data_IF_914373479915
#
_entry.id   IF_914373479915
#
_cell.length_a   1.000
_cell.length_b   1.000
_cell.length_c   1.000
_cell.angle_alpha   90.00
_cell.angle_beta   90.00
_cell.angle_gamma   90.00
#
_symmetry.space_group_name_H-M   'P 1'
#
loop_
_entity.id
_entity.type
_entity.pdbx_description
1 polymer ?
#
# COMPACT_ATOMS: atom_id res chain seq x y z
N UNK A 1 0.34 31.66 -10.02
CA UNK A 1 0.31 31.51 -8.66
C UNK A 1 0.47 29.89 -9.10
N UNK A 2 1.36 29.79 -7.42
CA UNK A 2 2.24 28.04 -7.68
C UNK A 2 0.82 27.40 -6.76
N UNK A 3 1.06 26.25 -6.86
CA UNK A 3 -0.14 25.25 -6.39
C UNK A 3 0.54 25.13 -5.00
N UNK A 4 -0.46 25.41 -3.97
CA UNK A 4 -0.05 25.33 -2.00
C UNK A 4 0.22 24.47 -1.68
N UNK A 5 0.67 23.33 -2.75
CA UNK A 5 1.20 22.00 -2.14
C UNK A 5 1.90 21.45 -3.26
N UNK A 6 3.04 20.77 -3.15
CA UNK A 6 4.45 20.19 -3.90
C UNK A 6 4.24 18.60 -3.65
N UNK A 7 3.87 18.00 -4.13
CA UNK A 7 4.25 16.44 -4.20
C UNK A 7 5.20 15.68 -5.30
N UNK A 8 6.47 15.82 -4.61
CA UNK A 8 7.43 15.16 -5.34
C UNK A 8 7.17 13.27 -5.14
N UNK A 9 7.05 12.77 -6.55
CA UNK A 9 6.65 11.66 -6.61
C UNK A 9 7.19 11.33 -7.73
N UNK A 10 6.77 9.48 -7.81
CA UNK A 10 7.03 9.19 -9.76
C UNK A 10 5.83 7.92 -9.60
N UNK A 11 5.43 7.58 -10.88
CA UNK A 11 4.36 6.87 -11.05
C UNK A 11 4.28 5.47 -10.62
N UNK A 12 5.35 5.02 -10.67
CA UNK A 12 5.76 3.47 -10.53
C UNK A 12 6.17 3.31 -8.86
N UNK A 13 5.45 4.14 -8.37
CA UNK A 13 5.47 4.06 -6.48
C UNK A 13 4.00 3.94 -6.09
N UNK A 14 3.83 2.76 -5.56
CA UNK A 14 2.41 2.72 -5.14
C UNK A 14 2.31 4.16 -3.42
N UNK A 15 3.20 4.71 -3.08
CA UNK A 15 3.06 5.52 -1.81
C UNK A 15 2.95 6.96 -2.27
N UNK A 16 3.26 6.91 -4.14
CA UNK A 16 3.31 8.31 -4.40
C UNK A 16 2.20 8.46 -5.01
N UNK A 17 1.54 7.57 -5.87
CA UNK A 17 1.02 7.97 -6.20
C UNK A 17 -0.82 7.88 -5.08
N UNK A 18 -0.49 7.11 -4.05
CA UNK A 18 -1.66 6.93 -3.08
C UNK A 18 -1.30 8.48 -2.61
N UNK A 19 -0.94 9.36 -1.78
CA UNK A 19 -0.79 10.55 -1.82
C UNK A 19 -1.58 11.52 -2.85
N UNK A 20 -1.27 11.40 -3.91
CA UNK A 20 -1.42 12.19 -4.62
C UNK A 20 -2.85 11.86 -5.42
N UNK A 21 -3.77 10.57 -5.70
CA UNK A 21 -5.32 10.38 -5.28
C UNK A 21 -5.60 10.36 -4.17
N UNK A 22 -5.36 10.78 -3.13
CA UNK A 22 -5.71 11.51 -2.07
C UNK A 22 -6.33 12.64 -2.08
N UNK A 23 -4.74 13.45 -2.34
CA UNK A 23 -4.91 15.07 -2.97
C UNK A 23 -6.28 15.62 -3.75
N UNK A 24 -6.12 14.37 -4.56
CA UNK A 24 -7.31 14.77 -5.84
C UNK A 24 -8.51 14.55 -5.00
N UNK A 25 -8.31 13.56 -4.26
CA UNK A 25 -9.76 13.17 -3.34
C UNK A 25 -10.58 14.70 -2.83
N UNK A 26 -9.63 15.23 -1.75
CA UNK A 26 -9.64 16.12 -0.66
C UNK A 26 -9.66 17.33 -1.87
N UNK A 27 -9.80 17.33 -3.15
CA UNK A 27 -9.80 18.67 -4.11
C UNK A 27 -8.50 19.96 -3.49
N UNK A 28 -7.47 19.24 -2.53
CA UNK A 28 -6.37 19.89 -2.23
C UNK A 28 -5.47 20.29 -3.65
N UNK A 29 -5.77 21.41 -4.17
CA UNK A 29 -4.45 21.71 -5.27
C UNK A 29 -2.96 21.85 -5.27
N UNK A 30 -2.30 21.08 -6.03
CA UNK A 30 -1.57 20.54 -5.91
C UNK A 30 -0.47 20.32 -7.44
N UNK A 31 0.77 20.48 -7.07
CA UNK A 31 2.15 20.02 -8.26
C UNK A 31 2.12 18.87 -8.21
N UNK A 32 2.20 18.11 -9.01
CA UNK A 32 2.57 17.07 -8.99
C UNK A 32 4.57 17.11 -9.70
N UNK A 33 5.27 17.00 -9.19
CA UNK A 33 6.46 17.31 -9.52
C UNK A 33 7.22 15.57 -10.14
N UNK A 34 7.55 15.30 -10.65
CA UNK A 34 8.49 14.24 -11.32
C UNK A 34 9.64 14.19 -10.55
N UNK A 35 10.26 12.82 -9.16
CA UNK A 35 11.53 13.03 -8.78
C UNK A 35 12.42 12.14 -9.75
N UNK A 36 12.92 12.85 -10.76
CA UNK A 36 14.09 12.82 -11.72
C UNK A 36 15.34 13.52 -11.27
N UNK A 37 16.51 13.38 -12.35
CA UNK A 37 17.52 14.14 -12.86
C UNK A 37 16.93 15.95 -12.50
N UNK A 38 16.29 16.25 -13.24
CA UNK A 38 15.91 17.39 -13.35
C UNK A 38 15.71 18.53 -11.97
N UNK A 39 14.76 17.47 -11.40
CA UNK A 39 14.16 18.06 -10.14
C UNK A 39 14.95 17.48 -8.66
N UNK A 40 15.61 16.63 -9.03
CA UNK A 40 16.64 16.51 -7.70
C UNK A 40 17.05 17.25 -7.04
N UNK A 41 17.74 18.69 -7.45
CA UNK A 41 18.10 19.37 -6.38
C UNK A 41 17.65 20.30 -5.66
N UNK A 42 16.12 20.47 -6.17
CA UNK A 42 15.10 20.86 -5.52
C UNK A 42 14.66 19.66 -4.67
N UNK A 43 13.88 18.53 -4.57
CA UNK A 43 14.38 17.59 -3.86
C UNK A 43 14.71 17.48 -2.82
N UNK A 44 16.28 17.36 -2.84
CA UNK A 44 17.51 17.43 -1.67
C UNK A 44 17.22 18.80 -0.81
N UNK A 45 16.36 19.41 -1.12
CA UNK A 45 16.52 20.51 0.18
C UNK A 45 15.46 20.16 1.09
N UNK A 46 14.26 19.52 0.94
CA UNK A 46 13.50 19.52 1.85
C UNK A 46 13.49 17.73 2.26
N UNK A 47 13.94 16.83 1.30
CA UNK A 47 13.88 15.18 1.62
C UNK A 47 15.07 15.06 2.39
N UNK A 48 14.41 14.49 3.96
CA UNK A 48 15.46 13.64 4.37
C UNK A 48 16.12 12.26 4.78
N UNK A 49 14.97 11.41 3.67
CA UNK A 49 15.46 10.23 3.34
C UNK A 49 15.08 10.36 1.91
N UNK A 50 16.07 9.26 1.20
CA UNK A 50 15.85 9.56 -0.39
C UNK A 50 14.87 8.72 -1.15
N UNK A 51 13.31 8.67 -0.16
CA UNK A 51 12.33 7.96 -0.80
C UNK A 51 11.21 8.94 -1.18
N UNK A 52 10.29 8.57 -1.58
CA UNK A 52 8.97 8.99 -1.98
C UNK A 52 7.76 8.31 -1.62
N UNK A 53 6.89 9.13 -1.46
CA UNK A 53 6.51 10.77 -1.54
C UNK A 53 7.50 11.62 -0.55
N UNK A 54 7.52 12.80 -1.41
CA UNK A 54 7.67 14.05 -1.02
C UNK A 54 6.64 15.10 -0.89
N UNK A 55 5.71 15.56 0.27
CA UNK A 55 4.76 16.60 0.25
C UNK A 55 6.12 17.92 0.60
N UNK A 56 5.72 18.98 0.17
CA UNK A 56 6.49 20.56 0.62
C UNK A 56 4.89 21.19 0.16
N UNK A 57 4.62 22.07 1.18
CA UNK A 57 3.87 23.05 1.71
C UNK A 57 4.50 24.15 1.79
N UNK A 58 2.69 24.87 1.49
CA UNK A 58 2.94 26.14 1.38
C UNK A 58 3.89 27.29 2.19
N UNK A 59 4.01 27.02 3.41
CA UNK A 59 5.15 27.19 4.50
C UNK A 59 6.41 26.70 4.64
N UNK A 60 6.84 25.99 3.35
CA UNK A 60 7.78 25.65 2.83
C UNK A 60 8.16 24.45 4.23
N UNK A 61 6.97 23.64 4.81
CA UNK A 61 7.31 22.29 5.45
C UNK A 61 6.90 21.19 4.60
N UNK A 62 8.04 20.38 5.35
CA UNK A 62 8.36 19.25 4.27
C UNK A 62 7.83 17.87 5.43
N UNK A 63 7.00 17.00 4.76
CA UNK A 63 6.60 15.45 5.09
C UNK A 63 7.11 15.03 4.24
N UNK A 64 7.74 13.95 4.73
CA UNK A 64 7.68 12.05 4.01
C UNK A 64 7.01 10.95 4.39
N UNK A 65 6.90 10.22 3.71
CA UNK A 65 6.13 8.86 4.12
C UNK A 65 4.76 9.18 3.84
N UNK A 66 3.74 8.38 3.24
CA UNK A 66 2.27 8.74 2.51
C UNK A 66 1.03 8.04 3.89
N UNK A 67 1.57 7.53 4.29
CA UNK A 67 0.70 7.33 6.08
C UNK A 67 1.40 8.82 6.47
N UNK A 68 2.01 9.29 7.41
CA UNK A 68 1.98 10.41 8.03
C UNK A 68 1.66 11.72 7.10
N UNK A 69 2.16 11.71 5.83
CA UNK A 69 1.61 13.12 5.15
C UNK A 69 0.00 12.99 5.08
N UNK A 70 -0.86 11.75 4.48
CA UNK A 70 -2.32 11.51 4.42
C UNK A 70 -2.65 12.07 5.83
N UNK A 71 -2.37 11.55 7.27
CA UNK A 71 -3.12 11.64 8.57
C UNK A 71 -2.54 13.22 8.85
N UNK A 72 -1.31 14.06 8.00
CA UNK A 72 -1.87 15.40 8.39
C UNK A 72 -2.52 15.99 7.45
N UNK A 73 -2.59 15.51 6.58
CA UNK A 73 -3.40 16.63 5.43
C UNK A 73 -4.44 16.25 5.95
N UNK A 74 -5.43 14.61 6.74
CA UNK A 74 -6.54 14.40 7.23
C UNK A 74 -7.02 15.81 8.58
N UNK A 75 -6.17 15.49 9.20
CA UNK A 75 -6.56 16.77 10.37
C UNK A 75 -6.56 17.57 9.78
N UNK A 76 -6.00 18.26 8.84
CA UNK A 76 -5.76 19.62 8.51
C UNK A 76 -7.11 20.40 7.63
N UNK A 77 -7.47 19.30 6.69
CA UNK A 77 -8.76 19.48 5.94
C UNK A 77 -9.31 17.98 6.12
N UNK A 78 -10.76 17.68 7.41
CA UNK A 78 -11.56 16.80 7.83
C UNK A 78 -12.26 16.46 7.16
N UNK A 79 -12.76 17.49 5.80
CA UNK A 79 -13.84 16.98 4.53
C UNK A 79 -13.89 17.13 3.59
N UNK A 80 -13.69 16.31 2.36
CA UNK A 80 -14.74 14.63 3.09
C UNK A 80 -14.28 13.81 3.29
N UNK A 81 -14.15 13.27 4.61
CA UNK A 81 -13.65 12.24 5.39
C UNK A 81 -13.42 11.08 4.45
N UNK A 82 -11.89 10.44 5.19
CA UNK A 82 -11.52 9.07 4.62
C UNK A 82 -11.97 8.02 5.64
N UNK A 83 -12.31 8.76 6.39
CA UNK A 83 -13.01 7.37 8.03
C UNK A 83 -14.29 7.43 8.14
N UNK A 84 -14.53 5.82 8.11
CA UNK A 84 -15.90 5.37 8.36
C UNK A 84 -15.99 5.93 10.07
N UNK A 85 -17.55 6.40 10.04
CA UNK A 85 -18.52 6.75 11.01
C UNK A 85 -17.97 5.66 12.39
N UNK A 86 -18.15 4.06 11.91
CA UNK A 86 -18.49 3.24 13.38
C UNK A 86 -17.01 2.83 13.19
N UNK A 87 -16.59 2.73 14.64
CA UNK A 87 -15.58 2.34 15.57
C UNK A 87 -14.65 0.64 14.90
N UNK A 88 -15.60 0.07 14.47
CA UNK A 88 -14.92 -1.22 13.56
C UNK A 88 -14.62 -1.00 12.43
N UNK A 89 -15.80 -0.08 11.66
CA UNK A 89 -14.95 -0.10 9.89
C UNK A 89 -14.22 1.21 10.62
N UNK A 90 -14.41 2.10 10.93
CA UNK A 90 -12.79 3.06 11.27
C UNK A 90 -11.77 2.38 11.43
N UNK A 91 -11.56 1.34 12.40
CA UNK A 91 -10.28 0.30 12.31
C UNK A 91 -10.25 -0.80 11.54
N UNK A 92 -10.23 -1.11 10.80
CA UNK A 92 -10.28 -2.08 9.81
C UNK A 92 -10.11 -1.49 8.46
N UNK A 93 -10.52 0.02 8.56
CA UNK A 93 -9.49 0.77 7.27
C UNK A 93 -8.28 0.54 7.67
N UNK A 94 -8.10 1.08 8.75
CA UNK A 94 -6.74 1.65 8.88
C UNK A 94 -5.77 0.06 9.05
N UNK A 95 -6.63 -1.25 9.19
CA UNK A 95 -5.91 -2.31 9.20
C UNK A 95 -5.63 -2.84 7.71
N UNK A 96 -6.24 -2.09 6.93
CA UNK A 96 -6.50 -2.68 5.69
C UNK A 96 -5.20 -1.59 5.23
N UNK A 97 -5.50 -0.55 5.67
CA UNK A 97 -4.26 0.71 4.95
C UNK A 97 -3.28 -0.26 5.51
N UNK A 98 -2.52 -0.41 6.62
CA UNK A 98 -1.35 -1.09 6.66
C UNK A 98 -1.19 -2.41 6.53
N UNK A 99 -2.12 -3.03 6.06
CA UNK A 99 -1.81 -4.32 5.06
C UNK A 99 -1.27 -3.92 3.91
N UNK A 100 -1.87 -3.08 3.47
CA UNK A 100 -1.35 -2.48 2.35
C UNK A 100 0.09 -2.46 1.93
N UNK A 101 0.23 -1.38 2.86
CA UNK A 101 1.37 -0.68 2.66
C UNK A 101 2.59 -1.69 3.03
N UNK A 102 2.73 -2.95 3.68
CA UNK A 102 3.10 -3.84 4.40
C UNK A 102 2.71 -5.14 3.47
N UNK A 103 2.30 -5.56 3.46
CA UNK A 103 2.09 -6.65 2.76
C UNK A 103 1.50 -6.76 1.30
N UNK A 104 0.55 -6.21 1.03
CA UNK A 104 0.19 -5.74 -0.19
C UNK A 104 1.54 -5.42 -1.42
N UNK A 105 2.31 -4.48 -0.78
CA UNK A 105 3.69 -3.97 -1.36
C UNK A 105 4.61 -5.30 -1.67
N UNK A 106 4.35 -6.35 -0.60
CA UNK A 106 5.09 -7.49 -1.09
C UNK A 106 4.38 -8.44 -2.75
N UNK A 107 3.27 -8.19 -2.77
CA UNK A 107 2.55 -8.64 -4.06
C UNK A 107 3.37 -7.66 -5.22
N UNK A 108 3.30 -6.88 -5.55
CA UNK A 108 3.93 -5.50 -6.51
C UNK A 108 5.79 -5.90 -6.49
N UNK A 109 6.22 -6.07 -5.15
CA UNK A 109 7.55 -6.18 -5.31
C UNK A 109 8.23 -7.37 -5.91
N UNK A 110 7.68 -8.48 -5.22
CA UNK A 110 7.50 -9.85 -5.94
C UNK A 110 7.33 -9.60 -7.10
N UNK A 111 6.14 -9.52 -7.97
CA UNK A 111 5.92 -9.62 -9.34
C UNK A 111 6.83 -8.89 -10.08
N UNK A 112 7.08 -7.83 -9.91
CA UNK A 112 7.73 -6.69 -10.51
C UNK A 112 8.93 -7.25 -10.89
N UNK A 113 9.87 -8.04 -10.29
CA UNK A 113 11.30 -8.13 -9.86
C UNK A 113 11.45 -9.77 -10.53
N UNK A 114 10.49 -10.44 -10.13
CA UNK A 114 10.48 -12.30 -9.93
C UNK A 114 10.86 -12.71 -11.40
N UNK A 115 10.05 -11.63 -13.04
CA UNK A 115 10.08 -12.48 -13.57
C UNK A 115 10.48 -11.59 -14.52
N UNK A 116 11.24 -12.04 -15.82
CA UNK A 116 11.87 -11.28 -16.67
C UNK A 116 11.02 -10.30 -18.00
N UNK A 117 9.88 -10.68 -17.83
CA UNK A 117 9.28 -9.77 -18.91
C UNK A 117 8.86 -8.48 -17.92
N UNK A 118 8.69 -8.51 -16.51
CA UNK A 118 7.78 -8.12 -15.60
C UNK A 118 9.69 -6.82 -15.14
N UNK A 119 10.74 -7.35 -15.02
CA UNK A 119 11.71 -6.52 -15.15
C UNK A 119 12.20 -5.50 -16.38
N UNK A 120 11.64 -6.39 -17.29
CA UNK A 120 12.12 -5.28 -18.73
C UNK A 120 11.06 -4.25 -18.37
N UNK A 121 9.66 -4.57 -18.36
CA UNK A 121 8.68 -3.10 -17.93
C UNK A 121 9.11 -2.63 -17.45
N UNK A 122 8.92 -2.77 -15.87
CA UNK A 122 9.63 -1.82 -15.02
C UNK A 122 10.32 -1.15 -15.01
N UNK A 123 12.13 -1.61 -15.48
CA UNK A 123 12.83 -0.82 -15.21
C UNK A 123 12.89 0.07 -16.61
N UNK A 124 12.12 -0.16 -17.69
CA UNK A 124 12.21 0.62 -18.80
C UNK A 124 11.18 1.73 -18.80
N UNK A 125 10.05 1.80 -17.75
CA UNK A 125 9.43 2.96 -17.36
C UNK A 125 10.06 3.31 -16.50
N UNK A 126 10.62 3.02 -15.34
CA UNK A 126 11.49 3.42 -14.46
C UNK A 126 12.50 4.20 -15.06
N UNK A 127 13.15 3.94 -15.83
CA UNK A 127 14.50 5.26 -16.46
C UNK A 127 13.81 5.96 -17.24
N UNK A 128 12.86 5.73 -18.09
CA UNK A 128 11.83 6.69 -19.01
C UNK A 128 11.10 7.53 -17.79
N UNK A 129 10.55 7.48 -16.75
CA UNK A 129 10.39 8.78 -15.56
C UNK A 129 11.84 9.33 -15.03
N UNK A 130 12.94 8.85 -14.95
CA UNK A 130 13.66 9.18 -13.96
C UNK A 130 14.89 9.81 -15.08
N UNK A 131 15.01 9.87 -16.48
CA UNK A 131 15.92 10.76 -16.78
C UNK A 131 15.39 10.81 -18.60
N UNK A 132 14.06 11.61 -18.26
CA UNK A 132 13.31 11.80 -19.64
C UNK A 132 13.79 12.16 -20.95
N UNK A 133 14.88 12.75 -20.67
CA UNK A 133 15.03 13.43 -22.09
C UNK A 133 16.88 12.97 -22.55
N UNK A 134 17.09 12.14 -21.81
CA UNK A 134 18.12 10.96 -22.22
C UNK A 134 17.77 10.40 -23.63
N UNK A 135 18.72 9.72 -24.40
CA UNK A 135 18.53 9.27 -25.91
C UNK A 135 18.35 7.19 -24.96
N UNK A 136 17.72 6.28 -25.86
CA UNK A 136 16.68 5.75 -25.64
C UNK A 136 18.04 4.58 -25.46
N UNK A 137 19.28 4.49 -26.14
CA UNK A 137 20.13 3.70 -26.00
C UNK A 137 20.82 4.24 -24.42
N UNK A 138 21.12 4.71 -24.05
CA UNK A 138 22.03 4.89 -23.07
C UNK A 138 20.50 4.43 -21.64
N UNK A 139 19.38 5.01 -21.88
CA UNK A 139 18.44 4.50 -21.20
C UNK A 139 18.23 2.93 -20.92
N UNK A 140 18.38 2.23 -22.34
CA UNK A 140 19.02 0.95 -22.31
C UNK A 140 19.67 0.47 -21.27
N UNK A 141 20.86 0.51 -21.44
CA UNK A 141 21.79 0.18 -20.72
C UNK A 141 21.50 0.47 -18.73
N UNK A 142 20.85 1.88 -18.91
CA UNK A 142 20.55 2.08 -17.19
C UNK A 142 19.29 1.08 -16.64
N UNK A 143 18.52 0.97 -17.52
CA UNK A 143 17.19 0.11 -17.24
C UNK A 143 17.57 -1.38 -17.02
N UNK A 144 18.50 -1.91 -17.44
CA UNK A 144 19.60 -3.38 -17.07
C UNK A 144 20.02 -3.05 -15.92
N UNK A 145 20.59 -2.23 -15.41
CA UNK A 145 21.40 -1.99 -13.78
C UNK A 145 20.53 -1.47 -13.22
N UNK A 146 19.44 -0.82 -12.87
CA UNK A 146 18.01 -0.91 -12.28
C UNK A 146 17.54 -2.12 -11.54
N UNK A 147 17.12 -2.98 -13.16
CA UNK A 147 16.47 -4.41 -13.07
C UNK A 147 18.00 -5.50 -12.38
N UNK A 148 18.84 -5.36 -12.62
CA UNK A 148 20.23 -6.13 -11.70
C UNK A 148 19.97 -5.49 -10.39
N UNK A 149 20.08 -4.36 -9.45
CA UNK A 149 20.01 -4.02 -8.38
C UNK A 149 18.79 -4.12 -7.57
N UNK A 150 17.69 -4.16 -8.32
CA UNK A 150 16.40 -4.21 -7.60
C UNK A 150 15.77 -5.68 -7.38
N UNK A 151 16.27 -6.57 -8.59
CA UNK A 151 16.42 -8.30 -7.90
C UNK A 151 17.02 -8.65 -6.94
N UNK A 152 18.23 -7.78 -6.61
CA UNK A 152 18.78 -8.05 -5.51
C UNK A 152 18.14 -7.51 -3.62
N UNK A 153 17.08 -6.74 -4.06
CA UNK A 153 16.35 -6.34 -2.49
C UNK A 153 15.03 -6.67 -2.90
N UNK A 154 14.76 -7.83 -3.46
CA UNK A 154 13.32 -8.24 -3.15
C UNK A 154 13.27 -8.84 -2.09
N UNK A 155 14.16 -9.16 -1.14
CA UNK A 155 14.67 -9.96 0.35
C UNK A 155 13.77 -8.89 1.51
N UNK A 156 13.63 -7.72 0.84
CA UNK A 156 12.74 -6.67 1.92
C UNK A 156 11.30 -7.01 1.95
N UNK A 157 11.32 -7.47 1.21
CA UNK A 157 9.28 -8.09 0.84
C UNK A 157 9.65 -9.35 1.83
N UNK A 158 10.39 -10.04 1.95
CA UNK A 158 10.77 -11.30 1.85
C UNK A 158 10.48 -12.39 1.18
N UNK A 159 10.75 -11.82 -0.28
CA UNK A 159 10.63 -12.91 -1.40
C UNK A 159 11.64 -13.43 -1.43
N UNK A 160 11.65 -14.99 -1.62
CA UNK A 160 12.71 -15.76 -2.04
C UNK A 160 12.09 -16.90 -2.29
N UNK A 161 12.96 -18.30 -2.82
CA UNK A 161 12.70 -19.74 -2.96
C UNK A 161 11.78 -20.31 -2.34
N UNK A 162 11.33 -19.97 -1.02
CA UNK A 162 10.53 -20.95 -0.28
C UNK A 162 8.88 -19.92 -0.04
N UNK A 163 9.32 -18.55 -0.27
CA UNK A 163 8.04 -17.92 0.03
C UNK A 163 7.43 -16.76 -1.27
N UNK A 164 8.24 -17.10 -2.46
CA UNK A 164 7.43 -16.46 -3.60
C UNK A 164 6.33 -17.45 -3.74
N UNK A 165 5.95 -18.70 -3.69
CA UNK A 165 4.69 -19.12 -4.13
C UNK A 165 3.73 -18.41 -3.25
N UNK A 166 3.98 -18.37 -1.93
CA UNK A 166 2.89 -17.71 -0.76
C UNK A 166 2.33 -16.31 -1.29
N UNK A 167 3.67 -15.62 -1.64
CA UNK A 167 2.99 -13.96 -2.16
C UNK A 167 2.18 -14.31 -3.66
N UNK A 168 2.41 -14.94 -3.95
CA UNK A 168 1.47 -15.24 -5.66
C UNK A 168 0.38 -15.55 -5.31
N UNK A 169 0.18 -17.07 -4.59
CA UNK A 169 -1.17 -17.39 -4.30
C UNK A 169 -1.83 -16.46 -3.42
N UNK A 170 -1.30 -16.06 -2.19
CA UNK A 170 -1.85 -14.41 -1.53
C UNK A 170 -2.56 -13.28 -2.52
N UNK A 171 -2.08 -13.18 -4.01
CA UNK A 171 -2.39 -12.57 -4.48
C UNK A 171 -3.86 -12.67 -5.45
N UNK A 172 -3.16 -13.90 -5.97
CA UNK A 172 -4.57 -14.46 -6.55
C UNK A 172 -5.70 -14.62 -5.59
N UNK A 173 -5.75 -15.21 -4.71
CA UNK A 173 -6.44 -15.03 -3.49
C UNK A 173 -7.28 -13.95 -3.61
N UNK A 174 -6.55 -12.44 -2.72
CA UNK A 174 -6.98 -11.45 -2.63
C UNK A 174 -7.60 -11.02 -4.10
N UNK A 175 -6.83 -11.10 -5.39
CA UNK A 175 -7.90 -10.83 -6.22
C UNK A 175 -9.34 -11.18 -6.31
N UNK A 176 -9.37 -12.40 -6.41
CA UNK A 176 -10.49 -13.17 -6.34
C UNK A 176 -11.82 -12.45 -5.29
N UNK A 177 -11.32 -12.27 -3.60
CA UNK A 177 -11.76 -11.79 -2.45
C UNK A 177 -12.20 -10.03 -2.88
N UNK A 178 -11.33 -9.14 -3.52
CA UNK A 178 -11.66 -7.84 -3.95
C UNK A 178 -12.54 -8.06 -5.02
N UNK A 179 -12.34 -8.80 -5.93
CA UNK A 179 -13.78 -8.79 -7.09
C UNK A 179 -14.86 -9.14 -6.64
N UNK A 180 -15.51 -10.06 -5.59
CA UNK A 180 -16.76 -10.96 -4.97
C UNK A 180 -17.01 -9.47 -4.17
N UNK A 181 -16.10 -8.50 -3.68
CA UNK A 181 -16.59 -7.28 -2.89
C UNK A 181 -16.73 -6.12 -3.47
N UNK A 182 -16.01 -5.88 -5.01
CA UNK A 182 -15.99 -4.64 -5.46
C UNK A 182 -17.38 -4.92 -6.75
N UNK A 183 -17.44 -6.20 -6.70
CA UNK A 183 -18.25 -6.28 -7.92
C UNK A 183 -19.85 -5.60 -7.94
N UNK A 184 -20.41 -5.25 -6.75
CA UNK A 184 -21.40 -4.12 -5.90
C UNK A 184 -20.93 -3.18 -5.10
N UNK A 185 -20.08 -2.58 -5.13
CA UNK A 185 -19.13 -1.70 -4.83
C UNK A 185 -18.42 -0.84 -5.22
N UNK A 186 -17.70 0.63 -4.78
CA UNK A 186 -17.49 1.96 -5.73
C UNK A 186 -15.96 1.80 -4.42
N UNK A 187 -16.41 1.32 -3.09
CA UNK A 187 -15.23 1.29 -2.74
C UNK A 187 -15.20 0.21 -1.63
N UNK A 188 -13.96 -0.01 -0.60
CA UNK A 188 -13.72 -1.15 0.12
C UNK A 188 -15.06 -0.89 1.27
N UNK A 189 -15.60 0.57 1.71
CA UNK A 189 -16.86 0.34 2.82
C UNK A 189 -17.48 1.56 2.13
N UNK A 190 -17.76 1.23 0.78
CA UNK A 190 -19.35 1.82 0.11
C UNK A 190 -18.73 2.77 -0.66
N UNK A 191 -19.76 4.08 -1.10
CA UNK A 191 -19.84 4.78 -2.03
C UNK A 191 -18.63 5.61 -1.91
N UNK A 192 -17.86 6.02 -1.32
CA UNK A 192 -16.56 6.99 -0.93
C UNK A 192 -15.24 6.18 -0.43
N UNK A 193 -14.27 6.78 -1.25
CA UNK A 193 -13.21 6.21 -0.73
C UNK A 193 -12.62 5.92 0.70
N UNK A 194 -12.22 5.39 1.46
CA UNK A 194 -11.96 4.67 2.51
C UNK A 194 -10.05 5.04 2.93
N UNK A 195 -9.74 5.24 3.96
CA UNK A 195 -7.86 5.04 4.27
C UNK A 195 -7.50 3.76 3.56
N UNK A 196 -8.67 2.77 4.04
CA UNK A 196 -8.01 1.47 3.06
C UNK A 196 -8.41 1.31 1.89
N UNK A 197 -8.59 2.22 1.34
CA UNK A 197 -8.68 2.31 0.13
C UNK A 197 -7.69 3.06 -0.82
N UNK A 198 -6.91 4.09 -0.12
CA UNK A 198 -5.44 4.39 -0.22
C UNK A 198 -4.58 3.71 -0.05
N UNK A 199 -4.24 3.24 0.61
CA UNK A 199 -3.70 2.34 1.58
C UNK A 199 -2.75 1.01 0.40
N UNK A 200 -4.50 0.11 0.01
CA UNK A 200 -4.23 -1.06 -0.76
C UNK A 200 -4.45 -0.89 -2.15
N UNK A 201 -5.09 0.28 -2.65
CA UNK A 201 -4.85 0.69 -4.29
C UNK A 201 -3.77 1.08 -4.59
N UNK A 202 -2.79 1.66 -3.97
CA UNK A 202 -1.61 2.06 -4.76
C UNK A 202 -0.76 0.90 -4.95
N UNK A 203 -0.75 -0.54 -4.07
CA UNK A 203 0.04 -1.78 -4.74
C UNK A 203 -0.75 -2.63 -5.82
N UNK A 204 -2.25 -1.89 -6.06
CA UNK A 204 -2.95 -3.13 -6.66
C UNK A 204 -2.52 -2.24 -8.21
N UNK A 205 -2.72 -1.06 -8.08
CA UNK A 205 -2.78 -0.13 -9.10
C UNK A 205 -1.03 -0.34 -9.79
N UNK A 206 -0.09 -0.51 -9.50
CA UNK A 206 1.31 -0.97 -9.34
C UNK A 206 1.17 -2.52 -9.77
N UNK A 207 0.49 -3.88 -9.24
CA UNK A 207 0.42 -4.79 -9.93
C UNK A 207 -0.19 -4.65 -11.21
N UNK A 208 -1.45 -3.67 -11.56
CA UNK A 208 -2.49 -3.62 -12.75
C UNK A 208 -0.70 -3.30 -13.85
N UNK A 209 -0.05 -2.41 -13.71
CA UNK A 209 0.71 -1.47 -14.34
C UNK A 209 2.19 -2.84 -15.09
N UNK A 210 2.17 -3.98 -14.25
CA UNK A 210 3.35 -5.00 -14.56
C UNK A 210 2.53 -6.13 -15.32
N UNK A 211 3.31 -6.71 -16.14
CA UNK A 211 2.41 -7.97 -17.08
C UNK A 211 2.36 -8.75 -16.24
N UNK A 212 2.60 -9.39 -15.93
CA UNK A 212 2.02 -10.59 -15.24
C UNK A 212 1.10 -10.62 -14.44
N UNK A 213 1.17 -9.38 -13.09
CA UNK A 213 0.22 -9.65 -12.01
C UNK A 213 -0.64 -8.47 -13.10
N UNK A 214 -0.78 -7.75 -13.62
CA UNK A 214 -1.45 -6.99 -14.34
C UNK A 214 -2.46 -8.11 -15.34
N UNK A 215 -1.96 -8.74 -16.00
CA UNK A 215 -2.54 -10.27 -16.47
C UNK A 215 -3.10 -10.88 -15.88
N UNK A 216 -3.17 -11.30 -14.83
CA UNK A 216 -4.28 -11.70 -13.38
C UNK A 216 -5.41 -10.80 -13.20
N UNK A 217 -5.16 -9.93 -12.91
CA UNK A 217 -6.33 -8.83 -12.22
C UNK A 217 -7.07 -8.88 -13.56
N UNK A 218 -6.62 -8.43 -14.89
CA UNK A 218 -7.96 -8.16 -15.70
C UNK A 218 -8.11 -9.53 -15.97
N UNK A 219 -7.98 -11.16 -16.06
CA UNK A 219 -8.52 -11.74 -16.44
C UNK A 219 -9.45 -12.25 -15.16
N UNK A 220 -8.98 -11.89 -13.84
CA UNK A 220 -9.90 -12.26 -12.52
C UNK A 220 -10.98 -11.13 -12.04
N UNK A 221 -10.11 -10.16 -11.78
CA UNK A 221 -10.49 -9.08 -11.31
C UNK A 221 -10.98 -7.80 -12.00
N UNK A 222 -11.89 -7.93 -13.31
CA UNK A 222 -12.28 -6.73 -13.68
C UNK A 222 -12.90 -5.84 -12.72
N UNK A 223 -14.20 -6.20 -11.97
CA UNK A 223 -14.42 -5.12 -10.82
C UNK A 223 -13.22 -4.53 -10.12
N UNK A 224 -12.35 -5.02 -10.08
CA UNK A 224 -11.08 -4.27 -8.88
C UNK A 224 -10.05 -3.57 -9.86
N UNK A 225 -10.29 -3.95 -11.36
CA UNK A 225 -9.99 -2.95 -12.37
C UNK A 225 -10.42 -1.80 -12.57
N UNK A 226 -11.84 -2.16 -12.50
CA UNK A 226 -12.95 -0.68 -12.40
C UNK A 226 -12.35 0.16 -11.39
N UNK A 227 -12.20 -0.41 -10.02
CA UNK A 227 -11.93 0.56 -8.65
C UNK A 227 -10.36 1.22 -8.71
N UNK A 228 -9.62 0.44 -9.64
CA UNK A 228 -8.38 0.87 -9.46
C UNK A 228 -8.09 1.73 -10.51
N UNK A 229 -9.20 2.05 -11.89
CA UNK A 229 -9.07 3.71 -12.49
C UNK A 229 -9.99 4.87 -11.57
N UNK A 230 -11.43 4.12 -10.78
CA UNK A 230 -11.77 4.99 -10.62
C UNK A 230 -10.92 5.86 -9.39
N UNK A 231 -9.88 5.27 -8.39
CA UNK A 231 -9.17 5.76 -7.51
C UNK A 231 -7.92 6.19 -8.12
N UNK A 232 -7.95 6.58 -9.42
CA UNK A 232 -6.67 7.96 -9.97
C UNK A 232 -7.67 9.17 -9.73
N UNK A 233 -8.74 9.58 -9.76
CA UNK A 233 -9.50 10.24 -9.40
C UNK A 233 -10.74 10.02 -8.71
N UNK A 234 -10.43 9.82 -7.04
CA UNK A 234 -11.94 9.06 -6.64
C UNK A 234 -12.52 10.40 -6.03
N UNK A 235 -13.89 10.22 -5.92
CA UNK A 235 -15.15 11.14 -5.63
C UNK A 235 -15.65 10.19 -4.69
N UNK A 236 -16.52 11.09 -3.51
CA UNK A 236 -17.18 10.75 -2.32
C UNK A 236 -18.70 11.22 -3.32
N UNK A 237 -18.82 9.64 -3.45
CA UNK A 237 -20.02 9.76 -4.35
C UNK A 237 -21.35 9.17 -3.68
N UNK A 238 -21.45 9.03 -2.26
CA UNK A 238 -22.64 8.52 -1.55
C UNK A 238 -21.78 7.78 0.01
N UNK A 239 -22.67 7.26 0.73
CA UNK A 239 -22.04 7.41 2.28
C UNK A 239 -21.11 6.08 2.46
N UNK A 240 -20.61 5.98 3.51
CA UNK A 240 -20.00 4.52 4.22
C UNK A 240 -21.20 3.74 4.47
N UNK A 241 -20.83 2.43 4.25
CA UNK A 241 -22.17 1.35 4.56
C UNK A 241 -21.59 0.41 5.70
N UNK A 242 -22.87 0.04 6.42
CA UNK A 242 -22.56 -0.63 8.14
C UNK A 242 -21.78 -1.96 7.25
N UNK A 243 -21.07 -2.00 8.87
CA UNK A 243 -20.64 -3.65 9.09
C UNK A 243 -21.15 -4.50 8.29
N UNK A 244 -22.42 -4.91 8.78
CA UNK A 244 -23.27 -5.87 8.58
C UNK A 244 -23.72 -6.03 7.50
N UNK A 245 -23.74 -4.95 6.18
CA UNK A 245 -24.04 -4.74 4.77
C UNK A 245 -23.00 -5.20 4.16
N UNK A 246 -21.14 -4.90 5.04
CA UNK A 246 -19.94 -5.12 4.48
C UNK A 246 -19.48 -6.55 4.20
N UNK A 247 -19.48 -6.94 6.29
CA UNK A 247 -19.30 -8.22 6.36
C UNK A 247 -19.58 -9.19 5.30
N UNK A 248 -20.47 -9.79 4.48
CA UNK A 248 -20.61 -11.42 3.88
C UNK A 248 -19.75 -10.89 3.11
N UNK A 249 -18.84 -9.70 2.32
CA UNK A 249 -17.99 -9.91 1.06
C UNK A 249 -16.79 -9.07 1.78
N UNK A 250 -16.56 -8.50 2.56
CA UNK A 250 -14.87 -7.88 3.01
C UNK A 250 -14.37 -8.53 4.32
N UNK A 251 -15.54 -9.10 4.88
CA UNK A 251 -14.96 -10.05 6.18
C UNK A 251 -14.02 -11.61 5.76
N UNK A 252 -14.04 -12.05 4.67
CA UNK A 252 -13.36 -12.86 4.43
C UNK A 252 -12.04 -12.55 3.63
N UNK A 253 -11.62 -11.14 2.79
CA UNK A 253 -10.72 -10.40 2.46
C UNK A 253 -9.76 -10.17 3.68
N UNK A 254 -10.38 -9.69 4.98
CA UNK A 254 -9.77 -9.14 6.20
C UNK A 254 -9.22 -10.71 6.92
N UNK A 255 -9.80 -11.51 7.30
CA UNK A 255 -9.72 -12.41 7.63
C UNK A 255 -8.67 -13.20 7.07
N UNK A 256 -8.90 -13.34 5.72
CA UNK A 256 -7.62 -14.23 4.85
C UNK A 256 -5.96 -13.66 4.89
N UNK A 257 -6.61 -12.02 4.58
CA UNK A 257 -5.22 -11.31 4.41
C UNK A 257 -4.58 -10.64 5.23
N UNK A 258 -5.66 -10.17 6.13
CA UNK A 258 -5.05 -9.49 7.54
C UNK A 258 -4.86 -10.56 8.80
N UNK A 259 -5.82 -11.48 9.11
CA UNK A 259 -5.68 -12.01 9.73
C UNK A 259 -4.88 -13.33 9.96
N UNK A 260 -4.57 -14.38 9.02
CA UNK A 260 -3.99 -15.28 9.06
C UNK A 260 -2.96 -15.37 7.94
N UNK A 261 -2.33 -13.91 7.43
CA UNK A 261 -1.14 -13.86 6.91
C UNK A 261 0.25 -12.44 7.71
N UNK A 262 -0.88 -11.05 7.49
CA UNK A 262 -0.44 -9.95 7.98
C UNK A 262 0.28 -9.76 8.85
N UNK A 263 -0.69 -10.03 10.31
CA UNK A 263 -0.59 -9.81 11.64
C UNK A 263 0.30 -10.95 12.29
N UNK A 264 0.14 -11.95 12.05
CA UNK A 264 0.76 -13.34 12.51
C UNK A 264 2.63 -13.20 11.79
N UNK A 265 3.01 -12.61 10.28
CA UNK A 265 4.01 -12.19 9.90
C UNK A 265 4.25 -11.30 10.69
N UNK A 266 4.18 -9.76 11.26
CA UNK A 266 4.00 -9.00 11.37
C UNK A 266 4.62 -9.15 12.69
N UNK A 267 4.20 -9.56 13.93
CA UNK A 267 4.52 -10.00 15.14
C UNK A 267 5.85 -10.83 15.02
N UNK A 268 5.95 -11.84 14.36
CA UNK A 268 7.32 -12.81 14.38
C UNK A 268 8.29 -11.77 13.82
N UNK A 269 8.20 -11.06 12.55
CA UNK A 269 8.81 -9.64 12.38
C UNK A 269 9.50 -8.86 13.83
N UNK A 270 8.58 -8.35 14.20
CA UNK A 270 8.36 -7.74 15.71
C UNK A 270 9.79 -8.45 16.59
N UNK A 271 9.07 -9.46 17.05
CA UNK A 271 9.71 -10.56 17.93
C UNK A 271 11.34 -10.66 17.60
N UNK A 272 11.27 -10.99 16.39
CA UNK A 272 12.59 -11.11 15.75
C UNK A 272 13.88 -10.11 15.97
N UNK A 273 12.76 -9.26 15.48
CA UNK A 273 13.89 -7.63 15.53
C UNK A 273 14.37 -7.35 17.00
N UNK A 274 13.38 -7.38 18.24
CA UNK A 274 13.76 -7.40 19.67
C UNK A 274 14.32 -8.26 20.21
N UNK A 275 14.66 -10.08 19.58
CA UNK A 275 15.80 -11.05 19.38
C UNK A 275 16.72 -10.45 19.40
N UNK A 276 17.26 -9.54 18.17
CA UNK A 276 18.69 -9.75 17.01
C UNK A 276 18.60 -10.66 16.47
N UNK A 277 17.51 -11.35 16.11
CA UNK A 277 17.88 -12.25 15.23
C UNK A 277 17.81 -11.95 13.76
N UNK A 278 19.16 -12.47 12.60
CA UNK A 278 19.55 -12.59 11.51
C UNK A 278 18.03 -13.01 10.33
N UNK A 279 17.41 -13.84 10.91
CA UNK A 279 16.24 -14.51 10.50
C UNK A 279 15.16 -14.92 11.09
N UNK A 280 14.35 -14.94 10.60
CA UNK A 280 12.90 -15.77 11.02
C UNK A 280 11.80 -16.60 10.45
N UNK A 281 11.58 -17.51 10.90
CA UNK A 281 10.85 -18.41 10.46
C UNK A 281 9.22 -18.47 10.96
N UNK A 282 8.10 -18.40 10.42
CA UNK A 282 6.83 -18.19 10.68
C UNK A 282 6.10 -18.95 9.82
N UNK A 283 5.15 -19.98 10.84
CA UNK A 283 4.15 -20.61 10.01
C UNK A 283 2.58 -20.36 9.84
N UNK A 284 2.57 -19.94 8.26
CA UNK A 284 1.55 -18.95 7.71
C UNK A 284 0.82 -19.83 6.89
N UNK A 285 -0.58 -19.84 7.35
CA UNK A 285 -1.58 -20.36 6.29
C UNK A 285 -0.54 -22.38 5.66
N UNK A 286 -0.10 -22.69 7.22
CA UNK A 286 0.68 -24.23 6.98
C UNK A 286 1.78 -24.46 5.65
N UNK A 287 2.58 -22.94 5.92
CA UNK A 287 3.08 -22.84 5.18
C UNK A 287 4.47 -21.99 5.57
N UNK A 288 5.86 -22.25 5.54
CA UNK A 288 6.70 -21.54 6.46
C UNK A 288 7.52 -20.81 5.36
N UNK A 289 7.08 -19.56 6.13
CA UNK A 289 7.80 -18.05 5.72
C UNK A 289 9.15 -17.65 6.63
N UNK A 290 9.81 -17.36 5.48
CA UNK A 290 11.16 -17.27 5.92
C UNK A 290 11.56 -15.84 5.68
N UNK A 291 12.42 -14.74 6.40
CA UNK A 291 13.03 -13.39 5.87
C UNK A 291 13.50 -13.16 7.03
N UNK A 292 14.27 -12.18 6.81
CA UNK A 292 15.04 -11.13 7.60
C UNK A 292 14.69 -9.91 8.34
N UNK A 293 14.74 -9.76 9.48
CA UNK A 293 13.65 -8.59 9.73
C UNK A 293 13.65 -7.58 9.74
N UNK A 294 12.92 -6.61 9.74
CA UNK A 294 12.78 -5.50 8.77
C UNK A 294 12.31 -4.39 9.91
N UNK A 295 12.72 -3.16 10.14
CA UNK A 295 12.89 -2.51 11.15
C UNK A 295 11.33 -1.22 11.35
N UNK A 296 11.42 -1.24 9.92
CA UNK A 296 9.88 -0.56 9.52
C UNK A 296 8.59 -1.49 9.67
N UNK A 297 8.96 -2.46 9.27
CA UNK A 297 7.54 -3.44 9.12
C UNK A 297 7.28 -3.59 11.11
N UNK A 298 8.63 -3.23 11.89
CA UNK A 298 7.92 -3.10 13.73
C UNK A 298 7.17 -2.08 14.09
N UNK A 299 7.73 -1.25 13.18
CA UNK A 299 6.95 0.34 13.31
C UNK A 299 5.74 0.11 13.02
N UNK A 300 5.16 -0.52 12.14
CA UNK A 300 4.12 -0.14 11.18
C UNK A 300 2.81 -1.20 12.29
N UNK A 301 3.64 -2.36 12.58
CA UNK A 301 2.69 -3.20 13.61
C UNK A 301 2.57 -2.20 15.27
N UNK A 302 3.45 -1.72 15.58
CA UNK A 302 3.38 -0.50 17.00
C UNK A 302 2.44 0.51 16.30
N UNK A 303 2.43 1.33 15.20
CA UNK A 303 1.00 1.86 14.54
C UNK A 303 -0.57 1.76 15.03
N UNK A 304 -0.20 0.46 14.54
CA UNK A 304 -1.47 -0.53 14.61
C UNK A 304 -1.95 -0.77 15.83
N UNK A 305 -1.48 -1.12 16.90
CA UNK A 305 -1.60 -1.31 17.99
C UNK A 305 -2.01 -0.42 18.66
N UNK A 306 -1.09 0.74 18.53
CA UNK A 306 -1.27 1.72 19.20
C UNK A 306 -2.87 2.64 18.72
N UNK A 307 -3.12 2.28 17.36
CA UNK A 307 -4.66 2.86 16.91
C UNK A 307 -5.46 2.28 17.71
N UNK A 308 -5.41 0.60 18.02
CA UNK A 308 -6.46 -0.01 18.45
C UNK A 308 -6.72 0.56 20.07
N UNK A 309 -5.38 0.39 20.51
CA UNK A 309 -4.99 0.90 22.22
C UNK A 309 -5.93 2.29 22.31
N UNK A 310 -6.31 3.34 21.79
CA UNK A 310 -6.71 4.34 21.83
C UNK A 310 -8.10 4.67 21.71
N UNK A 311 -8.93 3.25 21.30
CA UNK A 311 -10.25 2.83 20.98
C UNK A 311 -10.92 2.92 22.32
N UNK A 312 -11.71 3.74 22.90
CA UNK A 312 -12.48 4.02 24.40
C UNK A 312 -13.28 2.58 24.59
N UNK A 313 -14.32 2.60 23.81
CA UNK A 313 -15.26 1.49 23.90
C UNK A 313 -14.80 -0.14 22.38
N UNK A 314 -14.21 -0.74 22.97
CA UNK A 314 -14.06 -1.60 21.86
C UNK A 314 -14.97 -2.83 21.98
N UNK A 315 -16.37 -2.56 22.27
CA UNK A 315 -17.12 -3.72 22.78
C UNK A 315 -17.36 -4.33 21.30
N UNK A 316 -17.86 -3.17 20.46
CA UNK A 316 -18.03 -3.67 18.70
C UNK A 316 -17.16 -4.14 18.30
N UNK A 317 -15.52 -3.26 18.34
CA UNK A 317 -14.21 -3.46 17.73
C UNK A 317 -14.20 -5.35 17.90
N UNK A 318 -13.89 -5.13 19.14
CA UNK A 318 -13.46 -6.83 19.69
C UNK A 318 -14.34 -7.90 19.19
N UNK A 319 -15.57 -7.85 18.94
CA UNK A 319 -16.61 -8.82 18.39
C UNK A 319 -16.21 -8.94 16.98
N UNK A 320 -15.82 -8.13 16.48
CA UNK A 320 -15.39 -8.26 14.87
C UNK A 320 -13.84 -8.28 14.35
N UNK A 321 -12.95 -8.12 15.74
CA UNK A 321 -11.98 -8.25 15.31
C UNK A 321 -11.39 -10.02 15.85
N UNK A 322 -12.47 -10.30 16.51
CA UNK A 322 -12.37 -12.27 17.30
C UNK A 322 -12.92 -12.62 16.34
N UNK A 323 -14.01 -12.42 15.41
CA UNK A 323 -14.56 -13.17 14.25
C UNK A 323 -13.73 -13.17 13.05
N UNK A 324 -12.53 -12.42 12.68
CA UNK A 324 -11.85 -12.28 11.95
C UNK A 324 -10.68 -12.32 12.31
N UNK A 325 -10.41 -12.72 13.45
CA UNK A 325 -8.79 -13.81 13.73
C UNK A 325 -7.83 -12.71 14.02
N UNK A 326 -8.38 -11.21 14.17
CA UNK A 326 -7.01 -10.13 14.11
C UNK A 326 -6.53 -9.70 16.02
N UNK A 327 -8.05 -10.18 16.90
CA UNK A 327 -7.73 -9.37 18.15
C UNK A 327 -6.14 -9.61 18.92
N UNK A 328 -5.95 -11.22 18.72
CA UNK A 328 -5.11 -11.57 19.67
C UNK A 328 -3.67 -10.91 18.60
N UNK A 329 -3.31 -10.76 18.00
CA UNK A 329 -2.20 -9.70 17.42
C UNK A 329 -2.53 -8.52 17.51
N UNK A 330 -3.38 -7.58 17.53
CA UNK A 330 -3.51 -6.54 17.89
C UNK A 330 -3.47 -6.14 19.88
N UNK A 331 -3.92 -6.79 20.55
CA UNK A 331 -4.06 -6.79 21.83
C UNK A 331 -2.41 -6.92 22.75
N UNK A 332 -1.57 -7.41 22.36
CA UNK A 332 -0.25 -7.75 22.61
C UNK A 332 0.61 -6.76 22.99
#
# INVERSE_FOLDING_TARGET
MSAPYRIFGVENSPFSVKVRSYFRYKGLDHEWIVRNLSTMPEYQKYAKLPIVPLLVTADDEALQDSTPIIDWAEAKHPEPSVHPSSEPNQFLSCLIEEFGDEWGNKWMLHYRWAREADQVAASTRLVAEMMPDTPEEQRKETAAGIADRMKGRVWFVGSNEVTAAQIEDSWVEAVGLLEAHLSGRHYLFGARPSFGDFGLWGQVYNCLVDPTPGGILREKGPSVVAWVERMLDPKASGEFEAWEVLAPTLAPFVQRMCGDLFLPWSEANAKALAGGDETYDVELDGRTWTQKPVKYQAKSLAAIRARYTAVADKSSLDAVLDELGCRSWLAN
#
